data_IF_159142219702
#
_entry.id   IF_159142219702
#
_cell.length_a   1.000
_cell.length_b   1.000
_cell.length_c   1.000
_cell.angle_alpha   90.00
_cell.angle_beta   90.00
_cell.angle_gamma   90.00
#
_symmetry.space_group_name_H-M   'P 1'
#
loop_
_entity.id
_entity.type
_entity.pdbx_description
1 polymer ?
#
# COMPACT_ATOMS: atom_id res chain seq x y z
N UNK A 1 -30.24 26.01 16.32
CA UNK A 1 -28.83 27.06 15.54
C UNK A 1 -27.88 27.14 16.84
N UNK A 2 -27.95 27.31 18.50
CA UNK A 2 -27.11 27.78 19.36
C UNK A 2 -26.57 26.14 19.70
N UNK A 3 -27.66 24.83 19.80
CA UNK A 3 -27.50 23.55 20.18
C UNK A 3 -26.36 23.12 19.91
N UNK A 4 -25.81 23.40 18.70
CA UNK A 4 -24.38 22.47 17.93
C UNK A 4 -23.41 22.99 18.08
N UNK A 5 -23.23 23.72 18.80
CA UNK A 5 -21.75 24.34 19.33
C UNK A 5 -21.36 24.45 20.21
N UNK A 6 -21.87 23.75 21.33
CA UNK A 6 -21.90 23.12 22.53
C UNK A 6 -21.28 22.06 22.52
N UNK A 7 -20.51 21.12 21.16
CA UNK A 7 -20.24 19.94 21.07
C UNK A 7 -18.81 19.62 21.29
N UNK A 8 -18.16 21.06 20.76
CA UNK A 8 -16.65 20.74 19.91
C UNK A 8 -16.01 20.83 20.92
N UNK A 9 -14.65 20.23 21.01
CA UNK A 9 -13.30 20.05 21.80
C UNK A 9 -12.44 21.07 21.22
N UNK A 10 -12.19 22.25 21.85
CA UNK A 10 -10.90 23.16 21.14
C UNK A 10 -9.95 22.52 22.29
N UNK A 11 -8.52 23.08 22.29
CA UNK A 11 -7.19 23.06 22.44
C UNK A 11 -7.22 23.50 23.87
N UNK A 12 -7.95 24.69 24.44
CA UNK A 12 -8.11 25.53 25.43
C UNK A 12 -8.97 24.91 26.53
N UNK A 13 -9.95 23.89 25.88
CA UNK A 13 -10.66 23.34 26.85
C UNK A 13 -10.51 22.06 27.64
N UNK A 14 -9.42 21.21 27.67
CA UNK A 14 -8.58 20.44 27.68
C UNK A 14 -8.13 20.06 29.19
N UNK A 15 -8.27 19.21 29.30
CA UNK A 15 -7.84 19.02 30.65
C UNK A 15 -6.45 18.57 30.91
N UNK A 16 -5.62 18.08 31.78
CA UNK A 16 -4.61 17.48 32.03
C UNK A 16 -4.58 16.13 31.59
N UNK A 17 -5.63 15.63 31.65
CA UNK A 17 -6.00 13.92 31.62
C UNK A 17 -6.04 13.97 30.10
N UNK A 18 -6.49 15.06 29.25
CA UNK A 18 -6.87 14.82 27.88
C UNK A 18 -5.72 15.56 27.07
N UNK A 19 -4.68 15.97 27.73
CA UNK A 19 -3.09 15.96 26.85
C UNK A 19 -2.38 14.55 26.96
N UNK A 20 -3.08 13.46 28.15
CA UNK A 20 -2.16 11.72 28.00
C UNK A 20 -2.95 11.32 27.15
N UNK A 21 -4.68 11.59 27.04
CA UNK A 21 -4.90 10.60 25.57
C UNK A 21 -4.67 11.21 24.18
N UNK A 22 -4.36 12.82 23.97
CA UNK A 22 -3.22 12.61 23.17
C UNK A 22 -2.51 12.41 22.78
N UNK A 23 -1.24 12.50 23.89
CA UNK A 23 -0.44 11.59 23.55
C UNK A 23 0.11 10.08 23.69
N UNK A 24 -0.83 9.31 23.98
CA UNK A 24 -1.55 8.01 23.17
C UNK A 24 -1.50 7.68 22.12
N UNK A 25 -2.47 8.46 21.74
CA UNK A 25 -3.03 8.63 20.41
C UNK A 25 -2.37 8.88 19.57
N UNK A 26 -1.21 10.02 19.85
CA UNK A 26 -0.08 10.37 18.74
C UNK A 26 0.79 9.32 19.16
N UNK A 27 0.93 8.56 19.76
CA UNK A 27 2.17 7.32 19.99
C UNK A 27 1.75 5.97 19.26
N UNK A 28 0.44 5.46 19.61
CA UNK A 28 -0.42 4.88 18.85
C UNK A 28 -0.13 4.91 17.28
N UNK A 29 -0.53 6.27 16.84
CA UNK A 29 -0.52 6.57 15.32
C UNK A 29 0.87 6.25 14.74
N UNK A 30 1.61 7.01 15.45
CA UNK A 30 3.36 6.60 14.56
C UNK A 30 4.17 5.91 14.86
N UNK A 31 3.60 4.94 15.97
CA UNK A 31 4.83 3.47 16.66
C UNK A 31 4.84 3.30 15.51
N UNK A 32 3.61 2.35 14.32
CA UNK A 32 3.42 1.37 13.08
C UNK A 32 5.01 2.21 11.75
N UNK A 33 5.22 3.26 11.92
CA UNK A 33 5.60 3.86 10.69
C UNK A 33 7.35 4.09 11.77
N UNK A 34 7.50 4.11 12.92
CA UNK A 34 8.78 4.18 13.41
C UNK A 34 9.39 2.93 13.10
N UNK A 35 8.47 1.65 13.28
CA UNK A 35 9.03 0.31 13.08
C UNK A 35 9.34 0.26 11.78
N UNK A 36 8.34 0.73 10.59
CA UNK A 36 8.36 0.54 9.27
C UNK A 36 9.48 1.56 8.54
N UNK A 37 10.09 2.25 9.60
CA UNK A 37 11.29 3.26 9.10
C UNK A 37 12.38 2.38 9.27
N UNK A 38 12.70 1.82 10.82
CA UNK A 38 13.39 1.52 11.12
C UNK A 38 13.87 -0.39 10.52
N UNK A 39 12.52 -0.91 10.46
CA UNK A 39 13.28 -2.13 9.18
C UNK A 39 13.26 -2.10 8.00
N UNK A 40 12.75 -1.00 7.25
CA UNK A 40 12.63 -0.89 5.61
C UNK A 40 11.84 -1.74 5.51
N UNK A 41 9.98 -1.59 5.73
CA UNK A 41 9.21 -1.99 5.49
C UNK A 41 8.09 -1.46 4.76
N UNK A 42 6.81 -1.46 4.61
CA UNK A 42 6.22 -0.78 3.86
C UNK A 42 5.68 -0.19 4.79
N UNK A 43 5.24 1.17 4.18
CA UNK A 43 4.60 2.51 4.63
C UNK A 43 3.06 2.46 4.64
N UNK A 44 2.53 1.96 3.41
CA UNK A 44 1.44 1.42 3.71
C UNK A 44 0.86 0.13 3.96
N UNK A 45 1.42 -0.54 4.51
CA UNK A 45 1.01 -2.21 5.76
C UNK A 45 1.31 -1.06 7.36
N UNK A 46 2.34 0.22 7.11
CA UNK A 46 2.12 0.73 8.75
C UNK A 46 1.25 1.78 9.01
N UNK A 47 0.66 2.06 7.87
CA UNK A 47 -0.79 2.93 7.62
C UNK A 47 -2.25 2.10 8.21
N UNK A 48 -1.89 0.70 7.66
CA UNK A 48 -2.93 -0.42 8.30
C UNK A 48 -2.50 -0.72 8.91
N UNK A 49 -1.76 -0.88 9.77
CA UNK A 49 -1.59 -1.23 11.20
C UNK A 49 -2.04 -0.25 12.12
N UNK A 50 -1.31 1.05 11.73
CA UNK A 50 -1.89 2.46 12.68
C UNK A 50 -3.20 2.58 12.69
N UNK A 51 -4.30 2.74 11.83
CA UNK A 51 -5.47 2.82 11.60
C UNK A 51 -6.06 1.97 12.43
N UNK A 52 -5.71 0.43 12.09
CA UNK A 52 -6.24 -0.54 13.32
C UNK A 52 -5.94 -0.35 14.47
N UNK A 53 -4.75 -0.12 15.19
CA UNK A 53 -4.68 -0.01 16.45
C UNK A 53 -5.18 1.06 17.34
N UNK A 54 -5.52 2.55 16.17
CA UNK A 54 -6.48 3.46 17.04
C UNK A 54 -7.86 3.23 16.86
N UNK A 55 -8.38 2.49 15.88
CA UNK A 55 -9.70 1.53 15.77
C UNK A 55 -9.66 0.78 17.41
N UNK A 56 -9.11 0.15 17.31
CA UNK A 56 -8.59 -1.29 19.16
C UNK A 56 -8.90 -0.22 20.16
N UNK A 57 -7.83 0.76 20.09
CA UNK A 57 -7.43 1.92 20.90
C UNK A 57 -9.00 2.26 21.72
N UNK A 58 -9.61 2.86 20.70
CA UNK A 58 -11.16 3.73 20.91
C UNK A 58 -11.66 2.23 21.68
N UNK A 59 -11.95 1.30 20.70
CA UNK A 59 -13.01 0.80 21.53
C UNK A 59 -12.76 -0.34 22.55
N UNK A 60 -11.49 -0.21 23.05
CA UNK A 60 -10.94 -0.88 24.08
C UNK A 60 -11.45 0.55 25.26
N UNK A 61 -11.26 1.60 25.28
CA UNK A 61 -11.66 2.83 26.01
C UNK A 61 -13.17 2.98 26.00
N UNK A 62 -13.61 2.84 25.10
CA UNK A 62 -15.27 3.14 24.98
C UNK A 62 -16.18 1.92 25.77
N UNK A 63 -15.10 0.92 25.76
CA UNK A 63 -15.59 -0.62 26.46
C UNK A 63 -15.40 -0.60 27.98
N UNK A 64 -14.22 -0.24 28.38
CA UNK A 64 -13.70 0.24 29.49
C UNK A 64 -14.24 1.49 29.90
N UNK A 65 -15.11 2.66 29.49
CA UNK A 65 -15.68 3.31 29.71
C UNK A 65 -14.52 4.67 31.09
N UNK A 66 -13.53 4.55 31.00
CA UNK A 66 -12.57 5.07 31.61
C UNK A 66 -12.33 6.39 30.81
N UNK A 67 -12.71 7.42 31.73
CA UNK A 67 -12.25 9.03 30.68
C UNK A 67 -13.04 9.53 29.26
N UNK A 68 -14.11 10.21 29.64
CA UNK A 68 -15.34 10.68 28.85
C UNK A 68 -14.96 11.37 27.76
N UNK A 69 -13.54 11.35 27.69
CA UNK A 69 -12.68 11.66 25.93
C UNK A 69 -13.42 11.85 25.15
N UNK A 70 -13.87 13.22 24.51
CA UNK A 70 -14.52 13.06 22.96
C UNK A 70 -13.75 12.73 21.57
N UNK A 71 -12.82 11.71 21.53
CA UNK A 71 -11.70 11.91 20.46
C UNK A 71 -11.95 12.80 18.88
N UNK A 72 -13.25 12.19 18.74
CA UNK A 72 -14.01 12.70 17.56
C UNK A 72 -13.94 13.91 17.29
N UNK A 73 -14.05 14.85 18.15
CA UNK A 73 -14.94 16.40 18.45
C UNK A 73 -13.38 16.88 18.71
N UNK A 74 -12.26 16.45 18.70
CA UNK A 74 -10.57 17.17 19.08
C UNK A 74 -9.82 16.69 17.40
N UNK A 75 -10.34 15.15 17.01
CA UNK A 75 -9.29 15.14 15.60
C UNK A 75 -10.32 14.78 14.23
N UNK A 76 -11.44 14.76 14.35
CA UNK A 76 -12.25 14.76 12.56
C UNK A 76 -11.96 16.10 12.09
N UNK A 77 -12.55 16.04 11.37
CA UNK A 77 -12.79 17.65 9.92
C UNK A 77 -13.63 17.99 10.32
N UNK A 78 -14.17 19.17 10.80
CA UNK A 78 -15.07 20.12 10.77
C UNK A 78 -15.29 21.15 9.98
N UNK A 79 -15.92 21.16 9.01
CA UNK A 79 -15.51 22.54 7.99
C UNK A 79 -15.85 23.59 8.78
N UNK A 80 -16.87 24.12 9.54
CA UNK A 80 -17.00 25.41 10.81
C UNK A 80 -15.91 25.37 11.17
N UNK A 81 -14.89 25.00 11.54
CA UNK A 81 -13.98 25.02 12.52
C UNK A 81 -12.59 25.39 11.27
N UNK A 82 -12.61 24.72 9.87
CA UNK A 82 -11.33 25.25 8.99
C UNK A 82 -10.54 26.78 9.01
N UNK A 83 -11.28 27.96 9.62
CA UNK A 83 -10.62 29.40 9.83
C UNK A 83 -9.97 29.77 10.87
N UNK A 84 -9.99 28.08 11.76
CA UNK A 84 -9.44 28.60 13.24
C UNK A 84 -7.96 27.81 13.07
N UNK A 85 -7.06 28.51 13.09
CA UNK A 85 -5.49 28.25 12.94
C UNK A 85 -5.02 27.17 13.72
N UNK A 86 -5.52 26.89 14.97
CA UNK A 86 -5.50 25.81 15.82
C UNK A 86 -5.81 24.56 15.58
N UNK A 87 -6.79 24.49 14.57
CA UNK A 87 -7.81 23.90 14.44
C UNK A 87 -7.45 22.62 13.24
N UNK A 88 -5.80 23.62 12.99
CA UNK A 88 -5.81 22.66 10.81
C UNK A 88 -5.04 21.01 11.13
N UNK A 89 -4.58 20.81 12.65
CA UNK A 89 -4.54 19.47 13.19
C UNK A 89 -5.69 18.83 11.98
N UNK A 90 -6.72 18.84 12.18
CA UNK A 90 -7.86 18.19 11.69
C UNK A 90 -7.83 17.51 10.34
N UNK A 91 -7.27 18.45 9.28
CA UNK A 91 -7.00 18.09 7.75
C UNK A 91 -6.30 16.70 7.65
N UNK A 92 -5.42 16.65 8.70
CA UNK A 92 -4.55 15.13 8.55
C UNK A 92 -4.90 13.60 9.82
N UNK A 93 -5.40 14.25 11.46
CA UNK A 93 -5.97 13.61 12.05
C UNK A 93 -7.02 12.87 12.08
N UNK A 94 -8.05 13.21 10.45
CA UNK A 94 -9.06 13.13 10.62
C UNK A 94 -8.88 11.74 9.83
N UNK A 95 -7.62 11.36 9.42
CA UNK A 95 -7.68 10.26 8.72
C UNK A 95 -7.78 8.79 9.66
N UNK A 96 -7.37 8.70 10.92
CA UNK A 96 -7.02 7.90 12.07
C UNK A 96 -8.60 7.82 12.41
N UNK A 97 -9.31 8.21 12.39
CA UNK A 97 -11.13 8.27 12.64
C UNK A 97 -11.56 7.37 12.03
N UNK A 98 -12.39 6.00 12.89
CA UNK A 98 -13.53 5.55 11.83
C UNK A 98 -14.94 5.91 12.41
N UNK A 99 -15.62 5.43 12.05
CA UNK A 99 -17.12 5.59 13.22
C UNK A 99 -17.45 4.44 13.44
N UNK A 100 -17.29 3.31 12.62
CA UNK A 100 -17.37 1.66 12.90
C UNK A 100 -16.23 0.80 11.89
N UNK A 101 -16.58 -0.57 12.71
CA UNK A 101 -15.53 -1.36 11.72
C UNK A 101 -15.45 -1.87 10.79
N UNK A 102 -16.91 -1.74 10.03
CA UNK A 102 -16.71 -1.82 8.61
C UNK A 102 -16.00 -0.60 7.79
N UNK A 103 -16.18 0.26 8.17
CA UNK A 103 -15.70 1.91 7.74
C UNK A 103 -14.08 1.90 7.87
N UNK A 104 -13.65 1.20 9.05
CA UNK A 104 -12.15 0.97 8.93
C UNK A 104 -11.37 -0.13 7.75
N UNK A 105 -12.47 -1.26 7.99
CA UNK A 105 -11.87 -2.28 7.15
C UNK A 105 -12.47 -2.32 5.53
N UNK A 106 -13.24 -1.00 5.06
CA UNK A 106 -13.15 -0.73 3.79
C UNK A 106 -12.08 0.37 3.61
N UNK A 107 -11.80 1.01 4.30
CA UNK A 107 -10.75 1.70 3.73
C UNK A 107 -9.44 1.00 4.27
N UNK A 108 -8.94 0.02 4.72
CA UNK A 108 -7.86 -0.85 5.00
C UNK A 108 -7.14 -1.71 3.88
N UNK A 109 -8.94 -2.64 2.97
CA UNK A 109 -8.55 -3.24 2.38
C UNK A 109 -8.28 -2.45 1.14
N UNK A 110 -8.89 -1.25 0.81
CA UNK A 110 -8.07 -0.77 -0.38
C UNK A 110 -6.67 -0.17 -0.34
N UNK A 111 -6.27 0.37 1.20
CA UNK A 111 -5.16 0.80 1.27
C UNK A 111 -3.97 -0.39 1.08
N UNK A 112 -4.79 -1.88 1.38
CA UNK A 112 -3.88 -2.96 0.75
C UNK A 112 -3.64 -3.44 -0.05
N UNK A 113 -4.97 -3.71 -0.69
CA UNK A 113 -4.79 -3.77 -2.31
C UNK A 113 -4.42 -3.16 -3.36
N UNK A 114 -5.01 -1.88 -3.22
CA UNK A 114 -4.28 -0.67 -4.06
C UNK A 114 -3.04 0.06 -3.61
N UNK A 115 -2.56 0.44 -2.25
CA UNK A 115 -1.95 1.11 -1.64
C UNK A 115 -0.22 0.06 -1.69
N UNK A 116 -0.78 -0.90 -1.11
CA UNK A 116 0.86 -1.83 -1.23
C UNK A 116 1.45 -1.58 -3.03
N UNK A 117 0.72 -2.55 -3.56
CA UNK A 117 1.84 -2.48 -4.98
C UNK A 117 1.58 -0.69 -5.97
N UNK A 118 0.72 0.16 -5.46
CA UNK A 118 1.49 1.64 -5.67
C UNK A 118 2.93 2.06 -4.77
N UNK A 119 3.02 1.71 -3.53
CA UNK A 119 3.84 1.85 -2.99
C UNK A 119 5.40 0.99 -3.39
N UNK A 120 5.54 0.03 -4.22
CA UNK A 120 6.33 -0.90 -4.69
C UNK A 120 6.48 -0.26 -6.15
N UNK A 121 5.37 0.38 -6.74
CA UNK A 121 6.12 1.37 -8.21
C UNK A 121 6.62 2.72 -7.73
N UNK A 122 5.85 3.44 -6.71
CA UNK A 122 6.33 4.87 -6.19
C UNK A 122 7.58 5.25 -5.18
N UNK A 123 7.56 3.56 -4.28
CA UNK A 123 9.15 4.24 -3.36
C UNK A 123 7.75 5.04 -2.05
N UNK A 124 8.20 4.37 -1.00
CA UNK A 124 7.58 4.69 0.25
C UNK A 124 7.27 6.70 0.41
N UNK A 125 8.38 7.56 0.80
CA UNK A 125 8.45 8.63 0.65
C UNK A 125 7.10 9.24 -0.32
N UNK A 126 7.25 9.06 -1.81
CA UNK A 126 6.45 9.43 -3.11
C UNK A 126 4.86 8.94 -2.47
N UNK A 127 4.62 7.72 -1.90
CA UNK A 127 3.48 6.88 -1.70
C UNK A 127 3.01 7.50 -0.27
N UNK A 128 3.49 8.12 0.73
CA UNK A 128 3.02 9.12 1.81
C UNK A 128 2.46 10.61 1.27
N UNK A 129 3.37 10.98 0.53
CA UNK A 129 2.73 12.32 -0.08
C UNK A 129 1.57 12.31 -1.07
N UNK A 130 1.56 10.72 -1.52
CA UNK A 130 0.08 10.87 -2.93
C UNK A 130 -1.38 10.53 -1.58
N UNK A 131 -0.98 9.89 -0.43
CA UNK A 131 -1.82 9.49 0.63
C UNK A 131 -1.83 10.47 1.33
N UNK A 132 -1.35 11.24 1.39
CA UNK A 132 -1.93 12.92 2.21
C UNK A 132 -2.09 14.13 1.59
N UNK A 133 -2.19 14.01 -0.03
CA UNK A 133 -2.53 14.85 -1.26
C UNK A 133 -4.09 14.28 -1.48
N UNK A 134 -4.29 12.69 -1.03
CA UNK A 134 -5.64 12.39 -1.36
C UNK A 134 -6.76 12.87 -0.29
N UNK A 135 -5.78 12.28 0.79
CA UNK A 135 -6.78 13.18 2.73
C UNK A 135 -6.37 14.63 2.50
N UNK A 136 -6.09 15.71 2.42
CA UNK A 136 -6.45 17.04 2.12
C UNK A 136 -7.35 17.57 1.06
N UNK A 137 -7.18 16.73 -0.11
CA UNK A 137 -7.94 17.17 -1.49
C UNK A 137 -9.60 16.28 -1.56
N UNK A 138 -9.57 15.42 -0.43
CA UNK A 138 -11.08 14.55 0.41
C UNK A 138 -11.50 15.93 0.97
N UNK A 139 -10.46 16.58 2.04
CA UNK A 139 -11.14 17.47 3.34
C UNK A 139 -11.49 18.73 2.52
N UNK A 140 -10.65 19.16 1.39
CA UNK A 140 -11.23 20.63 1.09
C UNK A 140 -12.15 20.69 0.27
N UNK A 141 -12.30 19.33 -0.31
CA UNK A 141 -13.64 19.57 -1.57
C UNK A 141 -15.19 19.39 -0.29
N UNK A 142 -14.49 18.24 0.47
CA UNK A 142 -15.98 18.35 1.29
C UNK A 142 -16.19 19.71 2.16
N UNK A 143 -14.83 20.30 2.38
CA UNK A 143 -15.11 21.92 3.58
C UNK A 143 -15.68 22.48 2.31
N UNK A 144 -15.31 23.03 1.34
CA UNK A 144 -16.00 23.80 0.01
C UNK A 144 -17.65 23.84 -0.13
N UNK A 145 -17.89 22.31 -0.03
CA UNK A 145 -19.09 22.12 -0.50
C UNK A 145 -20.27 22.31 1.02
N UNK A 146 -19.37 22.07 2.09
CA UNK A 146 -20.25 22.39 3.46
C UNK A 146 -19.69 23.48 4.45
N UNK A 147 -19.13 24.28 4.09
CA UNK A 147 -18.10 25.29 4.98
C UNK A 147 -19.07 25.89 6.13
N UNK A 148 -20.13 25.66 6.68
CA UNK A 148 -20.93 25.67 7.99
C UNK A 148 -21.40 24.82 8.74
N UNK A 149 -20.81 23.21 8.02
CA UNK A 149 -20.99 22.14 9.05
C UNK A 149 -20.32 22.21 10.31
N UNK A 150 -20.85 21.85 11.38
CA UNK A 150 -20.45 21.07 12.30
C UNK A 150 -20.81 19.60 12.69
N UNK A 151 -20.88 18.92 11.16
CA UNK A 151 -21.21 17.56 11.18
C UNK A 151 -19.41 16.69 11.01
N UNK A 152 -18.80 15.75 11.50
CA UNK A 152 -17.28 15.65 11.47
C UNK A 152 -17.61 14.78 10.45
N UNK A 153 -16.48 15.17 9.62
CA UNK A 153 -15.85 14.09 8.49
C UNK A 153 -14.85 13.64 8.76
N UNK A 154 -14.62 11.90 8.79
CA UNK A 154 -13.51 11.21 9.39
C UNK A 154 -13.61 10.24 8.63
N UNK A 155 -12.25 9.24 9.04
CA UNK A 155 -11.76 8.70 7.90
C UNK A 155 -10.17 8.43 6.86
N UNK A 156 -9.97 7.47 6.35
CA UNK A 156 -9.16 7.46 5.51
C UNK A 156 -9.16 7.42 4.08
N UNK A 157 -10.92 7.74 3.55
CA UNK A 157 -11.59 7.13 2.52
C UNK A 157 -10.74 8.13 1.50
N UNK A 158 -10.63 9.35 1.66
CA UNK A 158 -10.30 10.58 0.81
C UNK A 158 -8.65 10.23 0.14
N UNK A 159 -8.04 9.46 1.14
CA UNK A 159 -6.85 9.37 0.98
C UNK A 159 -6.27 8.02 0.19
N UNK A 160 -7.82 7.22 0.48
CA UNK A 160 -7.64 5.88 -0.21
C UNK A 160 -8.15 6.21 -1.75
N UNK A 161 -9.03 7.28 -1.95
CA UNK A 161 -9.56 7.38 -3.90
C UNK A 161 -8.32 8.17 -3.97
N UNK A 162 -7.51 8.91 -3.25
CA UNK A 162 -5.97 9.47 -3.71
C UNK A 162 -5.06 8.55 -4.28
N UNK A 163 -4.99 7.04 -3.58
CA UNK A 163 -4.38 6.09 -4.03
C UNK A 163 -4.50 5.93 -5.34
N UNK A 164 -6.09 5.30 -5.41
CA UNK A 164 -6.76 5.13 -6.83
C UNK A 164 -6.54 5.95 -7.77
N UNK A 165 -6.99 7.65 -7.65
CA UNK A 165 -6.04 8.72 -8.67
C UNK A 165 -4.88 8.26 -8.96
N UNK A 166 -4.23 8.61 -7.81
CA UNK A 166 -2.92 8.58 -8.36
C UNK A 166 -2.11 7.09 -9.26
N UNK A 167 -2.95 6.24 -9.13
CA UNK A 167 -2.45 4.96 -10.07
C UNK A 167 -2.24 5.28 -10.93
N UNK A 168 -4.01 5.25 -11.41
CA UNK A 168 -4.82 5.99 -12.48
C UNK A 168 -4.00 6.65 -13.64
N UNK A 169 -3.41 7.66 -12.97
CA UNK A 169 -2.69 8.53 -13.33
C UNK A 169 -1.29 8.44 -14.28
N UNK A 170 -0.25 7.20 -13.19
CA UNK A 170 0.18 6.56 -13.53
C UNK A 170 0.82 5.40 -14.32
N UNK A 171 0.04 4.25 -13.95
CA UNK A 171 -0.02 2.87 -14.17
C UNK A 171 -1.47 2.72 -14.64
N UNK A 172 -2.55 2.83 -15.34
CA UNK A 172 -3.66 2.53 -16.01
C UNK A 172 -3.74 1.35 -15.74
N UNK A 173 -3.00 0.59 -16.11
CA UNK A 173 -3.12 -0.80 -17.23
C UNK A 173 -2.11 -1.79 -16.22
N UNK A 174 -1.45 -1.57 -15.30
CA UNK A 174 -1.60 -1.96 -13.84
C UNK A 174 -2.45 -3.37 -13.65
N UNK A 175 -2.33 -4.30 -13.29
CA UNK A 175 -3.19 -5.34 -12.75
C UNK A 175 -3.07 -5.49 -11.28
N UNK A 176 -3.88 -4.99 -10.39
CA UNK A 176 -3.94 -5.69 -8.86
C UNK A 176 -4.84 -6.48 -9.01
N UNK A 177 -4.78 -7.53 -7.30
CA UNK A 177 -6.01 -8.43 -7.08
C UNK A 177 -6.79 -7.38 -6.47
N UNK A 178 -8.55 -7.64 -7.02
CA UNK A 178 -8.83 -6.58 -6.68
C UNK A 178 -10.83 -7.39 -6.32
N UNK A 179 -11.28 -7.09 -5.28
CA UNK A 179 -12.83 -8.10 -5.47
C UNK A 179 -14.23 -7.07 -5.90
N UNK A 180 -13.89 -7.43 -7.41
CA UNK A 180 -15.16 -7.02 -8.44
C UNK A 180 -16.19 -7.84 -8.30
N UNK A 181 -17.37 -7.19 -8.81
CA UNK A 181 -18.79 -8.55 -8.71
C UNK A 181 -18.72 -9.40 -8.40
N UNK A 182 -18.21 -9.59 -7.24
CA UNK A 182 -18.15 -11.13 -6.90
C UNK A 182 -16.90 -12.56 -6.71
N UNK A 183 -16.00 -11.61 -7.90
CA UNK A 183 -14.59 -12.28 -8.16
C UNK A 183 -13.55 -11.27 -7.99
N UNK A 184 -12.70 -12.14 -6.90
CA UNK A 184 -10.62 -11.93 -6.87
C UNK A 184 -10.43 -12.22 -7.75
N UNK A 185 -10.04 -11.16 -8.55
CA UNK A 185 -8.67 -11.45 -9.45
C UNK A 185 -8.13 -10.46 -9.89
N UNK A 186 -7.06 -10.42 -10.82
CA UNK A 186 -6.29 -9.43 -11.13
C UNK A 186 -7.18 -8.38 -11.80
N UNK A 187 -7.10 -7.23 -11.67
CA UNK A 187 -7.98 -6.16 -12.63
C UNK A 187 -7.00 -5.04 -13.40
N UNK A 188 -7.06 -4.70 -14.43
CA UNK A 188 -6.42 -3.42 -14.66
C UNK A 188 -7.19 -2.11 -14.06
N UNK A 189 -6.48 -1.36 -13.15
CA UNK A 189 -6.17 0.30 -12.54
C UNK A 189 -7.28 0.67 -13.03
N UNK A 190 -7.41 1.12 -14.15
CA UNK A 190 -8.39 1.63 -15.12
C UNK A 190 -10.06 1.53 -15.07
N UNK A 191 -10.06 -0.53 -15.06
CA UNK A 191 -11.49 -1.01 -14.49
C UNK A 191 -11.68 -0.48 -13.13
N UNK A 192 -10.91 -0.92 -12.27
CA UNK A 192 -11.24 -0.77 -10.69
C UNK A 192 -11.56 0.79 -10.23
N UNK A 193 -11.10 1.34 -11.17
CA UNK A 193 -10.85 3.35 -11.17
C UNK A 193 -12.67 3.53 -11.43
N UNK A 194 -12.93 2.87 -12.85
CA UNK A 194 -13.82 3.76 -13.33
C UNK A 194 -15.64 2.57 -12.65
N UNK A 195 -15.29 1.71 -11.98
CA UNK A 195 -16.32 0.71 -11.11
C UNK A 195 -16.17 1.90 -9.56
N UNK A 196 -15.61 1.70 -9.12
CA UNK A 196 -15.43 2.41 -7.79
C UNK A 196 -15.56 3.79 -7.70
N UNK A 197 -15.16 4.97 -9.06
CA UNK A 197 -15.67 6.13 -8.59
C UNK A 197 -17.19 6.56 -9.32
N UNK A 198 -17.30 5.90 -10.57
CA UNK A 198 -18.49 5.68 -10.78
C UNK A 198 -19.84 5.39 -9.90
N UNK A 199 -19.32 4.63 -9.08
CA UNK A 199 -20.35 4.12 -8.14
C UNK A 199 -20.29 5.27 -7.41
N UNK A 200 -19.46 6.32 -7.01
CA UNK A 200 -19.75 7.30 -6.17
C UNK A 200 -20.36 8.39 -6.70
N UNK A 201 -19.92 8.63 -8.00
CA UNK A 201 -20.89 9.48 -8.95
C UNK A 201 -22.28 9.05 -9.02
N UNK A 202 -22.85 7.75 -9.35
CA UNK A 202 -23.94 7.56 -9.34
C UNK A 202 -24.72 7.77 -7.68
N UNK A 203 -23.86 7.22 -6.83
CA UNK A 203 -24.30 7.33 -5.23
C UNK A 203 -24.91 9.24 -5.26
N UNK A 204 -23.48 9.93 -5.56
CA UNK A 204 -24.25 11.38 -5.30
C UNK A 204 -25.12 12.20 -6.16
N UNK A 205 -25.29 11.64 -7.59
CA UNK A 205 -26.13 11.87 -8.23
C UNK A 205 -27.81 11.14 -7.83
N UNK A 206 -27.68 9.81 -7.18
CA UNK A 206 -28.89 9.24 -6.51
C UNK A 206 -29.86 9.79 -5.59
N UNK A 207 -28.85 10.60 -4.59
CA UNK A 207 -29.00 11.65 -3.18
C UNK A 207 -29.33 12.12 -4.01
N UNK A 208 -28.74 13.76 -4.79
CA UNK A 208 -29.36 14.67 -5.08
C UNK A 208 -30.87 14.43 -5.81
N UNK A 209 -31.05 13.48 -6.72
CA UNK A 209 -32.15 13.00 -7.37
C UNK A 209 -33.42 12.72 -6.34
N UNK A 210 -33.23 12.21 -5.07
CA UNK A 210 -34.03 11.54 -3.99
C UNK A 210 -34.32 9.93 -4.49
N UNK A 211 -33.65 9.69 -5.23
CA UNK A 211 -34.11 8.30 -5.34
C UNK A 211 -33.28 7.08 -4.12
N UNK A 212 -32.74 7.78 -4.33
CA UNK A 212 -32.27 7.25 -2.40
C UNK A 212 -31.96 8.22 -1.32
N UNK A 213 -32.18 7.65 0.19
CA UNK A 213 -31.68 8.87 1.01
C UNK A 213 -30.70 9.29 1.53
N UNK A 214 -30.23 10.03 2.48
CA UNK A 214 -29.38 10.11 2.79
C UNK A 214 -27.95 9.54 3.02
N UNK A 215 -27.11 9.71 2.71
CA UNK A 215 -26.20 8.47 3.16
C UNK A 215 -25.31 9.29 4.40
N UNK A 216 -24.41 8.74 5.09
CA UNK A 216 -23.19 9.18 6.31
C UNK A 216 -21.81 8.86 5.45
N UNK A 217 -21.86 9.00 3.88
CA UNK A 217 -20.93 8.76 3.33
C UNK A 217 -20.27 10.11 3.02
N UNK A 218 -19.18 10.69 3.09
CA UNK A 218 -18.74 11.81 2.62
C UNK A 218 -18.25 11.75 1.25
N UNK A 219 -19.56 11.34 0.02
CA UNK A 219 -18.75 10.79 -1.62
C UNK A 219 -18.27 12.13 -2.50
N UNK A 220 -18.06 13.64 -1.60
CA UNK A 220 -17.40 14.63 -2.71
C UNK A 220 -16.16 14.57 -1.97
N UNK A 221 -15.73 13.98 -0.32
CA UNK A 221 -14.38 13.67 -0.25
C UNK A 221 -13.65 12.94 -1.22
N UNK A 222 -14.17 11.34 -1.74
CA UNK A 222 -13.99 10.94 -2.54
C UNK A 222 -13.30 11.32 -3.66
N UNK A 223 -14.20 12.03 -4.15
CA UNK A 223 -14.21 12.46 -5.58
C UNK A 223 -13.28 13.58 -5.56
N UNK A 224 -12.81 14.47 -4.51
CA UNK A 224 -11.70 15.77 -3.89
C UNK A 224 -10.57 14.93 -4.02
N UNK A 225 -10.75 14.17 -3.04
CA UNK A 225 -9.05 13.37 -3.17
C UNK A 225 -8.63 12.72 -4.26
N UNK A 226 -9.09 12.00 -4.94
CA UNK A 226 -9.18 11.04 -5.97
C UNK A 226 -8.80 12.32 -7.10
N UNK A 227 -8.82 13.23 -7.61
CA UNK A 227 -8.75 14.34 -8.49
C UNK A 227 -7.58 14.83 -7.83
N UNK A 228 -7.28 15.49 -6.88
CA UNK A 228 -6.22 16.20 -6.13
C UNK A 228 -4.62 14.94 -6.75
N UNK A 229 -4.65 14.31 -6.12
CA UNK A 229 -4.01 12.97 -6.05
C UNK A 229 -3.63 12.71 -7.99
N UNK A 230 -4.43 12.75 -8.42
CA UNK A 230 -4.65 12.43 -10.18
C UNK A 230 -3.73 13.68 -10.85
N UNK A 231 -3.89 14.92 -10.57
CA UNK A 231 -3.33 15.99 -10.90
C UNK A 231 -1.91 15.79 -10.73
N UNK A 232 -1.97 15.70 -9.47
CA UNK A 232 -0.06 15.56 -8.88
C UNK A 232 0.65 14.61 -9.22
N UNK A 233 -0.35 13.79 -9.33
CA UNK A 233 1.02 11.95 -8.80
C UNK A 233 1.64 11.92 -10.27
N UNK A 234 1.85 12.16 -11.17
CA UNK A 234 2.89 12.39 -12.18
C UNK A 234 4.29 13.25 -12.17
N UNK A 235 4.11 14.70 -11.11
CA UNK A 235 5.42 14.89 -11.12
C UNK A 235 5.75 14.36 -10.08
N UNK A 236 4.79 14.05 -8.91
CA UNK A 236 5.19 13.42 -7.49
C UNK A 236 6.31 11.86 -8.23
N UNK A 237 5.42 11.22 -9.25
CA UNK A 237 6.32 9.66 -9.58
C UNK A 237 7.84 10.34 -10.25
N UNK A 238 7.75 11.24 -10.63
CA UNK A 238 9.39 11.35 -11.18
C UNK A 238 10.17 11.05 -10.29
N UNK A 239 11.46 9.92 -11.36
CA UNK A 239 12.09 9.23 -10.11
C UNK A 239 11.94 8.07 -9.18
N UNK A 240 10.89 7.95 -9.18
CA UNK A 240 10.20 6.24 -8.80
C UNK A 240 10.83 5.48 -9.25
N UNK A 241 10.96 4.59 -8.34
CA UNK A 241 11.31 2.68 -8.44
C UNK A 241 10.80 2.58 -9.93
N UNK A 242 9.69 2.11 -10.40
CA UNK A 242 9.00 2.00 -11.75
C UNK A 242 8.92 3.52 -12.74
N UNK A 243 9.48 3.08 -13.79
CA UNK A 243 8.73 4.07 -15.11
C UNK A 243 7.62 3.94 -15.22
N UNK A 244 7.22 5.83 -15.42
CA UNK A 244 6.16 5.88 -15.71
C UNK A 244 6.11 5.52 -17.43
N UNK A 245 5.34 4.30 -17.44
CA UNK A 245 4.88 4.06 -19.19
C UNK A 245 4.98 5.36 -20.30
N UNK A 246 6.22 5.22 -20.43
CA UNK A 246 6.20 6.07 -22.22
C UNK A 246 4.69 6.00 -23.05
N UNK A 247 4.16 6.88 -22.98
CA UNK A 247 2.70 7.47 -23.72
C UNK A 247 2.52 6.33 -24.82
N UNK A 248 1.91 5.08 -24.85
CA UNK A 248 1.85 4.23 -25.76
C UNK A 248 0.25 4.64 -26.03
N UNK A 249 0.30 5.48 -27.33
CA UNK A 249 -0.44 5.48 -28.48
C UNK A 249 -1.77 4.61 -28.21
N UNK A 250 -2.72 4.47 -28.34
CA UNK A 250 -3.83 4.00 -28.42
C UNK A 250 -3.76 3.17 -29.86
N UNK A 251 -3.40 2.16 -29.83
CA UNK A 251 -2.75 1.67 -31.25
C UNK A 251 -1.98 0.08 -31.10
N UNK A 252 -2.86 -0.91 -31.96
CA UNK A 252 -2.27 -1.97 -32.23
C UNK A 252 -2.06 -2.93 -30.68
N UNK A 253 -2.60 -3.95 -30.04
CA UNK A 253 -2.46 -5.41 -29.75
C UNK A 253 -1.03 -5.80 -29.87
N UNK A 254 -0.36 -6.05 -28.39
CA UNK A 254 0.59 -6.88 -28.11
C UNK A 254 0.29 -7.43 -26.75
N UNK A 255 -0.10 -8.51 -26.89
CA UNK A 255 -0.13 -9.05 -25.27
C UNK A 255 0.91 -8.62 -24.07
N UNK A 256 -0.35 -7.97 -23.06
CA UNK A 256 -0.48 -7.24 -21.75
C UNK A 256 0.72 -8.40 -21.25
N UNK A 257 1.91 -8.55 -21.01
CA UNK A 257 2.81 -9.14 -19.68
C UNK A 257 2.01 -7.99 -18.36
N UNK A 258 1.61 -8.79 -17.49
CA UNK A 258 1.12 -8.40 -15.93
C UNK A 258 1.96 -7.89 -15.33
N UNK A 259 1.96 -6.25 -14.68
CA UNK A 259 2.73 -5.61 -14.07
C UNK A 259 3.11 -6.85 -12.94
N UNK A 260 2.60 -7.57 -12.08
CA UNK A 260 3.21 -8.85 -11.40
C UNK A 260 3.75 -9.82 -12.49
N UNK A 261 3.99 -10.57 -13.69
CA UNK A 261 4.47 -11.00 -14.18
C UNK A 261 6.02 -9.98 -14.75
N UNK A 262 6.22 -8.69 -14.78
CA UNK A 262 6.85 -7.81 -14.98
C UNK A 262 7.87 -7.92 -13.52
N UNK A 263 7.59 -7.76 -12.81
CA UNK A 263 7.91 -7.64 -11.43
C UNK A 263 8.88 -9.43 -11.01
N UNK A 264 7.57 -10.40 -11.82
CA UNK A 264 8.47 -11.68 -11.24
C UNK A 264 9.63 -12.18 -12.05
N UNK A 265 9.58 -11.53 -13.56
CA UNK A 265 10.40 -11.49 -14.78
C UNK A 265 12.08 -10.98 -14.23
N UNK A 266 11.83 -9.82 -13.35
CA UNK A 266 12.57 -8.85 -13.00
C UNK A 266 13.63 -9.51 -11.92
N UNK A 267 12.65 -9.91 -10.85
CA UNK A 267 13.20 -10.85 -9.54
C UNK A 267 13.82 -12.15 -10.27
N UNK A 268 13.51 -12.65 -11.34
CA UNK A 268 14.27 -13.95 -11.98
C UNK A 268 15.30 -13.94 -12.84
N UNK A 269 15.14 -12.75 -13.42
CA UNK A 269 16.63 -11.96 -13.52
C UNK A 269 17.68 -11.13 -12.72
N UNK A 270 17.08 -11.04 -11.41
CA UNK A 270 18.40 -10.83 -10.42
C UNK A 270 18.85 -12.46 -10.08
N UNK A 271 18.18 -12.97 -9.79
CA UNK A 271 18.71 -14.73 -9.30
C UNK A 271 19.38 -15.13 -10.22
N UNK A 272 19.52 -14.75 -11.29
CA UNK A 272 20.78 -15.48 -12.47
C UNK A 272 19.98 -16.10 -13.50
N UNK A 273 20.34 -16.69 -14.39
CA UNK A 273 19.54 -17.79 -15.14
C UNK A 273 20.10 -18.98 -14.88
N UNK A 274 19.56 -20.49 -15.13
CA UNK A 274 19.73 -21.70 -14.46
C UNK A 274 19.85 -21.98 -16.17
N UNK A 275 19.72 -21.82 -17.10
CA UNK A 275 19.89 -22.38 -18.54
C UNK A 275 21.38 -22.79 -18.80
N UNK A 276 22.46 -21.91 -18.24
CA UNK A 276 23.82 -22.73 -18.21
C UNK A 276 23.83 -23.74 -17.29
N UNK A 277 24.87 -25.12 -17.68
CA UNK A 277 25.21 -25.82 -16.64
C UNK A 277 26.87 -25.72 -16.82
N UNK A 278 27.41 -25.24 -15.04
CA UNK A 278 28.80 -25.38 -15.01
C UNK A 278 29.54 -26.78 -15.22
N UNK A 279 28.69 -27.78 -15.08
CA UNK A 279 28.82 -28.87 -14.87
C UNK A 279 29.17 -29.76 -16.01
N UNK A 280 28.30 -29.51 -16.76
CA UNK A 280 28.31 -29.75 -17.74
C UNK A 280 28.95 -29.34 -19.14
N UNK A 281 29.38 -27.94 -18.87
CA UNK A 281 30.65 -26.97 -19.28
C UNK A 281 31.72 -27.69 -19.08
N UNK A 282 32.17 -27.92 -17.92
CA UNK A 282 33.41 -28.87 -17.87
C UNK A 282 33.44 -30.16 -17.77
N UNK A 283 32.27 -30.57 -18.55
CA UNK A 283 32.71 -32.11 -19.39
C UNK A 283 32.62 -33.31 -18.12
N UNK A 284 31.89 -32.46 -17.01
CA UNK A 284 31.23 -33.36 -15.86
C UNK A 284 29.88 -33.31 -15.62
N UNK A 285 29.03 -33.84 -16.10
CA UNK A 285 27.54 -33.48 -16.50
C UNK A 285 27.10 -34.76 -14.51
N UNK A 286 25.97 -33.63 -14.10
CA UNK A 286 25.64 -34.31 -12.56
C UNK A 286 24.63 -35.93 -12.88
N UNK A 287 24.94 -36.33 -11.96
CA UNK A 287 24.13 -37.90 -12.20
C UNK A 287 23.50 -38.11 -11.27
N UNK A 288 22.64 -38.76 -11.50
CA UNK A 288 21.02 -39.26 -9.92
C UNK A 288 20.76 -38.61 -9.65
N UNK A 289 21.13 -38.13 -7.93
CA UNK A 289 20.66 -37.41 -7.36
C UNK A 289 20.54 -35.88 -7.66
N UNK A 290 21.66 -35.74 -7.68
CA UNK A 290 22.05 -34.07 -8.27
C UNK A 290 21.78 -33.90 -9.58
N UNK A 291 21.37 -34.96 -10.51
CA UNK A 291 21.18 -33.98 -11.49
C UNK A 291 19.27 -33.79 -11.68
N UNK A 292 18.78 -34.69 -10.85
CA UNK A 292 16.68 -34.36 -10.64
C UNK A 292 17.02 -33.16 -9.87
N UNK A 293 17.53 -33.13 -8.69
CA UNK A 293 17.60 -31.59 -8.17
C UNK A 293 17.78 -30.57 -9.04
N UNK A 294 18.37 -30.67 -10.59
CA UNK A 294 18.60 -29.37 -10.97
C UNK A 294 17.77 -29.32 -11.66
N UNK A 295 16.76 -30.37 -12.36
CA UNK A 295 16.02 -30.55 -12.92
C UNK A 295 14.50 -30.00 -12.37
N UNK A 296 14.20 -30.25 -11.00
CA UNK A 296 13.87 -29.53 -10.12
C UNK A 296 13.74 -28.02 -9.83
N UNK A 297 14.83 -27.44 -9.48
CA UNK A 297 15.43 -25.96 -9.28
C UNK A 297 14.90 -25.57 -10.58
N UNK A 298 15.18 -25.77 -12.08
CA UNK A 298 14.97 -25.55 -13.09
C UNK A 298 13.49 -25.11 -13.35
N UNK A 299 11.91 -26.45 -12.92
CA UNK A 299 10.94 -26.54 -12.97
C UNK A 299 10.14 -25.51 -12.10
N UNK A 300 10.89 -25.48 -10.57
CA UNK A 300 9.74 -24.84 -9.49
C UNK A 300 11.06 -23.74 -8.61
N UNK A 301 11.96 -23.43 -8.96
CA UNK A 301 12.62 -22.31 -8.74
C UNK A 301 12.80 -20.83 -9.06
N UNK A 302 11.69 -20.33 -9.49
CA UNK A 302 10.89 -19.40 -9.56
C UNK A 302 10.33 -17.81 -8.96
N UNK A 303 10.35 -18.76 -7.14
CA UNK A 303 10.22 -17.80 -6.29
C UNK A 303 11.90 -17.64 -5.85
N UNK A 304 11.81 -17.02 -4.89
CA UNK A 304 13.48 -16.65 -4.37
C UNK A 304 13.64 -17.60 -2.72
N UNK A 305 12.60 -18.18 -1.96
CA UNK A 305 12.79 -19.09 -0.79
C UNK A 305 13.04 -20.27 -1.63
N UNK A 306 11.91 -20.92 -2.59
CA UNK A 306 12.33 -22.11 -3.42
C UNK A 306 13.36 -22.69 -3.92
N UNK A 307 14.15 -21.24 -4.61
CA UNK A 307 15.17 -20.97 -5.45
C UNK A 307 16.25 -21.23 -4.39
N UNK A 308 15.99 -20.61 -3.12
CA UNK A 308 17.24 -21.11 -2.29
C UNK A 308 17.32 -22.30 -1.75
N UNK A 309 16.23 -23.07 -1.34
CA UNK A 309 15.90 -24.10 -1.15
C UNK A 309 16.78 -25.74 -1.75
N UNK A 310 16.60 -25.54 -3.06
CA UNK A 310 16.99 -26.11 -3.79
C UNK A 310 18.25 -25.71 -4.24
N UNK A 311 19.00 -24.71 -4.18
CA UNK A 311 20.97 -24.82 -4.21
C UNK A 311 21.23 -25.06 -3.06
N UNK A 312 20.64 -25.23 -2.17
CA UNK A 312 21.05 -25.61 -0.85
C UNK A 312 21.43 -26.99 -1.08
N UNK A 313 20.48 -27.74 -1.50
CA UNK A 313 19.91 -28.85 -1.79
C UNK A 313 21.26 -29.66 -2.67
N UNK A 314 21.45 -29.07 -4.14
CA UNK A 314 22.43 -29.18 -4.94
C UNK A 314 23.43 -29.03 -4.29
N UNK A 315 23.91 -27.95 -3.44
CA UNK A 315 25.63 -27.83 -2.95
C UNK A 315 25.91 -28.74 -2.43
N UNK A 316 24.91 -29.46 -1.57
CA UNK A 316 25.03 -30.99 -0.58
C UNK A 316 25.26 -32.32 -1.46
N UNK A 317 24.91 -32.18 -2.40
CA UNK A 317 24.77 -33.47 -3.64
C UNK A 317 25.51 -33.27 -4.66
N UNK A 318 26.55 -32.18 -4.75
CA UNK A 318 27.61 -32.10 -6.04
C UNK A 318 28.91 -31.19 -5.17
N UNK A 319 29.72 -31.10 -6.27
CA UNK A 319 31.20 -30.79 -5.61
C UNK A 319 31.37 -29.65 -7.06
N UNK A 320 32.53 -28.87 -6.98
CA UNK A 320 33.03 -28.25 -7.73
C UNK A 320 33.57 -28.92 -9.09
N UNK A 321 33.22 -28.89 -10.41
CA UNK A 321 33.74 -29.63 -11.44
C UNK A 321 35.10 -29.28 -11.18
N UNK A 322 35.93 -28.04 -11.36
CA UNK A 322 37.05 -27.88 -11.94
C UNK A 322 38.26 -28.19 -10.61
N UNK A 323 37.86 -28.18 -9.29
CA UNK A 323 38.38 -27.96 -8.31
C UNK A 323 38.32 -29.54 -7.14
N UNK A 324 37.10 -30.18 -7.53
CA UNK A 324 36.71 -31.13 -6.31
C UNK A 324 35.92 -30.70 -5.06
N UNK A 325 36.54 -29.27 -4.85
CA UNK A 325 35.85 -28.64 -3.36
C UNK A 325 34.60 -28.30 -3.19
N UNK A 326 34.30 -28.02 -2.00
CA UNK A 326 32.71 -28.24 -1.61
C UNK A 326 32.36 -26.62 -2.49
N UNK A 327 31.23 -26.96 -2.48
CA UNK A 327 30.23 -25.63 -3.17
C UNK A 327 29.18 -25.54 -1.85
N UNK A 328 29.31 -23.90 -1.75
CA UNK A 328 28.47 -23.11 -0.89
C UNK A 328 26.75 -22.52 -1.50
N UNK A 329 26.10 -22.19 -1.37
CA UNK A 329 24.79 -20.82 -1.31
C UNK A 329 25.54 -19.91 -1.00
N UNK A 330 25.80 -19.02 -1.63
CA UNK A 330 25.56 -17.25 -0.85
C UNK A 330 24.20 -16.41 -1.48
N UNK A 331 24.09 -16.05 -0.13
CA UNK A 331 22.78 -15.09 -0.33
C UNK A 331 22.89 -13.94 0.39
N UNK A 332 22.36 -13.01 -0.82
CA UNK A 332 23.02 -11.47 -0.86
C UNK A 332 21.38 -10.70 -1.23
N UNK A 333 20.70 -10.98 -0.52
CA UNK A 333 19.40 -9.46 -0.86
C UNK A 333 18.35 -10.98 -1.52
N UNK A 334 18.69 -10.51 -3.00
CA UNK A 334 17.37 -10.91 -3.71
C UNK A 334 18.15 -12.03 -4.80
N UNK A 335 19.60 -12.40 -4.70
CA UNK A 335 20.91 -12.68 -5.31
C UNK A 335 21.08 -14.21 -4.33
N UNK A 336 20.44 -15.27 -4.96
CA UNK A 336 21.12 -16.57 -4.74
C UNK A 336 21.81 -17.30 -5.45
N UNK A 337 22.78 -17.61 -4.83
CA UNK A 337 23.80 -18.32 -6.21
C UNK A 337 25.10 -19.50 -5.27
N UNK A 338 25.53 -20.81 -6.00
CA UNK A 338 26.54 -21.22 -5.94
C UNK A 338 27.95 -20.81 -6.19
N UNK A 339 28.71 -20.67 -4.64
CA UNK A 339 30.07 -20.64 -5.02
C UNK A 339 31.46 -21.81 -4.50
N UNK A 340 32.61 -21.56 -5.41
CA UNK A 340 33.51 -22.90 -5.38
C UNK A 340 34.30 -22.63 -3.71
N UNK A 341 34.64 -23.03 -3.13
CA UNK A 341 34.92 -22.58 -1.66
C UNK A 341 36.46 -22.15 -2.44
N UNK A 342 37.01 -22.62 -3.01
CA UNK A 342 38.32 -22.38 -3.47
C UNK A 342 38.33 -20.79 -4.32
N UNK A 343 38.08 -21.09 -4.98
CA UNK A 343 38.02 -19.70 -6.57
C UNK A 343 36.57 -19.79 -6.93
N UNK A 344 36.26 -18.19 -6.91
CA UNK A 344 35.30 -17.69 -8.05
C UNK A 344 35.28 -17.55 -9.26
N UNK A 345 36.33 -18.30 -10.13
CA UNK A 345 36.56 -18.61 -10.97
C UNK A 345 36.18 -19.90 -11.42
N UNK A 346 36.35 -20.67 -10.50
CA UNK A 346 35.59 -21.79 -10.63
C UNK A 346 34.06 -22.50 -10.86
N UNK A 347 33.29 -21.69 -9.83
CA UNK A 347 31.86 -21.37 -10.30
C UNK A 347 30.82 -20.07 -9.21
N UNK A 348 30.48 -19.53 -9.99
CA UNK A 348 29.54 -18.00 -9.33
C UNK A 348 28.51 -18.72 -10.27
N UNK A 349 27.39 -19.41 -9.81
CA UNK A 349 26.48 -19.84 -10.99
C UNK A 349 25.22 -20.03 -9.99
N UNK A 350 23.87 -20.13 -10.63
CA UNK A 350 23.52 -18.58 -11.80
C UNK A 350 24.14 -17.54 -11.67
#
# INVERSE_FOLDING_TARGET
MEESVDLDVFWSQLESTDYVWVAIFIGVAVAPFFSAWKQKTSLALAMILSTMLIMFLRFFLDAVNIFGFEEIHLFAMIPALVTEPDQFHRFITAAWLHSNWLHVLSNIIVIGLVGVPLEQRLGGKRWLAVYFLGLIGGNLAWVAAHPNSFVPALGASGAAFGLLGAYMACWPNDEVEFPLLFFIRPWPIWIIVAVRLGLEVYQMYSIEAGTIGSTNIAHLAHVGGFFLAYALARPIAKGAPSSLDSTTTIGSSSSSESGAESIRKRAREKMGSLDNDPWMEAGKPLQAEAARILERLRAEGDELETRQAWLEELAEQTICPICEGEIFTEINGEICRLRCNLSNAHIKWP
#
